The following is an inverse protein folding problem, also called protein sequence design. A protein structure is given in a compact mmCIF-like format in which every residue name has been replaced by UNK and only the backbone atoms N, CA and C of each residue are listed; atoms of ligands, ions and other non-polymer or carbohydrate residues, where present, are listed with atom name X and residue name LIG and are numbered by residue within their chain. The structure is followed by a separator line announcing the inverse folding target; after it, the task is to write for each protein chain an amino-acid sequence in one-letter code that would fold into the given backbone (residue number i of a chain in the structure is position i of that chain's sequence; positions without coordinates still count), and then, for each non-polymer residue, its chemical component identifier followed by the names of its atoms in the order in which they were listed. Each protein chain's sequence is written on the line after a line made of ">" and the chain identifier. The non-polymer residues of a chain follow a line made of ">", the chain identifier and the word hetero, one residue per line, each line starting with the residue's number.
data_IF_494054631073
#
_entry.id   IF_494054631073
#
_cell.length_a   1.000
_cell.length_b   1.000
_cell.length_c   1.000
_cell.angle_alpha   90.00
_cell.angle_beta   90.00
_cell.angle_gamma   90.00
#
_symmetry.space_group_name_H-M   'P 1'
#
loop_
_entity.id
_entity.type
_entity.pdbx_description
1 polymer ?
#
# COMPACT_ATOMS: atom_id res chain seq x y z
N UNK A 1 -29.46 -14.78 18.68
CA UNK A 1 -29.21 -13.56 18.71
C UNK A 1 -27.88 -13.56 18.73
N UNK A 2 -27.15 -12.97 17.22
CA UNK A 2 -25.37 -12.98 17.32
C UNK A 2 -24.85 -12.31 18.24
N UNK A 3 -23.73 -12.80 18.77
CA UNK A 3 -23.22 -13.31 20.33
C UNK A 3 -22.54 -11.98 20.07
N UNK A 4 -21.55 -11.66 19.02
CA UNK A 4 -20.67 -10.44 19.48
C UNK A 4 -21.07 -9.48 18.83
N UNK A 5 -22.08 -9.44 17.75
CA UNK A 5 -22.88 -8.23 17.24
C UNK A 5 -23.10 -7.38 18.06
N UNK A 6 -23.89 -7.41 19.17
CA UNK A 6 -24.14 -6.47 20.00
C UNK A 6 -23.05 -5.77 20.41
N UNK A 7 -21.70 -6.22 20.31
CA UNK A 7 -20.80 -5.05 21.07
C UNK A 7 -20.24 -4.16 19.93
N UNK A 8 -20.65 -4.75 18.58
CA UNK A 8 -20.22 -3.57 17.21
C UNK A 8 -21.62 -2.85 17.02
N UNK A 9 -22.93 -2.85 17.15
CA UNK A 9 -24.06 -2.16 17.33
C UNK A 9 -23.66 -0.86 18.38
N UNK A 10 -22.75 -0.85 19.32
CA UNK A 10 -22.55 0.43 19.90
C UNK A 10 -22.37 1.45 19.71
N UNK A 11 -21.26 1.23 18.42
CA UNK A 11 -20.62 2.62 17.73
C UNK A 11 -21.53 3.31 16.40
N UNK A 12 -21.42 3.97 16.59
CA UNK A 12 -22.17 5.04 15.47
C UNK A 12 -21.46 4.52 14.10
N UNK A 13 -22.80 4.45 13.34
CA UNK A 13 -22.26 4.83 11.85
C UNK A 13 -21.18 5.90 11.68
N UNK A 14 -19.70 4.79 10.92
CA UNK A 14 -18.50 5.92 10.98
C UNK A 14 -17.37 5.95 11.88
N UNK A 15 -17.81 5.58 13.08
CA UNK A 15 -16.80 5.57 14.16
C UNK A 15 -15.75 4.57 13.59
N UNK A 16 -15.79 3.56 12.88
CA UNK A 16 -15.28 1.87 13.04
C UNK A 16 -14.89 2.09 11.68
N UNK A 17 -13.70 2.17 11.23
CA UNK A 17 -12.63 2.28 10.17
C UNK A 17 -11.74 1.78 9.50
N UNK A 18 -11.57 0.42 10.31
CA UNK A 18 -10.32 -0.84 10.26
C UNK A 18 -10.83 -2.07 10.48
N UNK A 19 -11.30 -2.84 9.78
CA UNK A 19 -11.67 -4.44 10.04
C UNK A 19 -10.49 -5.33 9.36
N UNK A 20 -9.80 -6.09 10.67
CA UNK A 20 -9.46 -7.25 10.31
C UNK A 20 -9.64 -8.26 10.74
N UNK A 21 -9.98 -9.52 9.92
CA UNK A 21 -10.55 -11.00 10.64
C UNK A 21 -9.21 -11.56 10.47
N UNK A 22 -8.57 -12.26 11.79
CA UNK A 22 -7.15 -13.20 11.60
C UNK A 22 -8.00 -14.42 12.28
N UNK A 23 -7.57 -15.66 11.23
CA UNK A 23 -8.11 -16.72 11.72
C UNK A 23 -6.74 -17.60 12.04
N UNK A 24 -6.92 -18.38 12.74
CA UNK A 24 -5.85 -18.93 14.02
C UNK A 24 -6.40 -20.24 14.43
N UNK A 25 -5.59 -21.55 14.19
CA UNK A 25 -6.02 -23.17 14.62
C UNK A 25 -7.38 -22.85 15.33
N UNK A 26 -7.84 -22.82 16.49
CA UNK A 26 -8.57 -22.66 17.56
C UNK A 26 -9.20 -21.52 17.92
N UNK A 27 -8.67 -20.09 16.60
CA UNK A 27 -9.47 -18.80 17.23
C UNK A 27 -9.74 -17.92 15.40
N UNK A 28 -10.60 -17.32 16.25
CA UNK A 28 -11.08 -16.33 15.11
C UNK A 28 -10.99 -15.10 16.07
N UNK A 29 -10.74 -14.24 15.09
CA UNK A 29 -10.78 -13.24 15.91
C UNK A 29 -10.85 -11.78 14.79
N UNK A 30 -12.04 -10.78 15.28
CA UNK A 30 -11.79 -9.52 14.40
C UNK A 30 -12.18 -8.65 15.05
N UNK A 31 -10.88 -8.03 14.35
CA UNK A 31 -10.39 -6.69 15.18
C UNK A 31 -10.77 -5.40 14.41
N UNK A 32 -11.31 -4.47 15.01
CA UNK A 32 -11.29 -2.88 14.24
C UNK A 32 -10.82 -1.91 15.25
N UNK A 33 -10.58 -0.93 14.66
CA UNK A 33 -10.52 0.45 14.64
C UNK A 33 -11.09 1.33 15.20
N UNK A 34 -11.49 2.42 16.35
CA UNK A 34 -12.59 3.14 16.48
C UNK A 34 -11.89 4.40 16.27
N UNK A 35 -12.02 5.54 15.77
CA UNK A 35 -11.23 6.51 15.29
C UNK A 35 -12.04 7.34 16.51
N UNK A 36 -11.68 8.18 17.21
CA UNK A 36 -12.29 8.81 17.91
C UNK A 36 -11.07 10.37 18.14
N UNK A 37 -11.93 11.48 17.36
CA UNK A 37 -11.32 12.74 16.95
C UNK A 37 -10.37 13.33 18.62
N UNK A 38 -10.49 12.83 19.79
CA UNK A 38 -10.10 13.42 20.83
C UNK A 38 -8.98 11.89 21.53
N UNK A 39 -8.47 10.90 21.00
CA UNK A 39 -7.61 10.05 21.39
C UNK A 39 -6.89 9.11 20.41
N UNK A 40 -5.58 8.32 21.20
CA UNK A 40 -5.42 7.58 20.21
C UNK A 40 -6.48 6.36 20.01
N UNK A 41 -6.38 5.89 18.64
CA UNK A 41 -7.21 5.17 18.33
C UNK A 41 -6.93 3.71 18.86
N UNK A 42 -8.30 3.50 19.76
CA UNK A 42 -8.59 2.36 20.08
C UNK A 42 -9.21 1.18 19.38
N UNK A 43 -8.26 -0.03 19.36
CA UNK A 43 -8.09 -1.60 18.56
C UNK A 43 -8.67 -2.13 19.50
N UNK A 44 -10.04 -2.51 19.24
CA UNK A 44 -10.96 -3.72 19.85
C UNK A 44 -10.74 -4.82 19.33
N UNK A 45 -10.78 -6.28 19.99
CA UNK A 45 -11.31 -7.49 19.22
C UNK A 45 -11.99 -7.96 19.63
N UNK A 46 -13.21 -8.59 19.29
CA UNK A 46 -13.68 -9.86 19.52
C UNK A 46 -13.35 -11.25 18.99
N UNK A 47 -13.28 -12.20 19.94
CA UNK A 47 -12.38 -13.29 20.06
C UNK A 47 -13.50 -14.47 19.60
N UNK A 48 -13.24 -15.36 19.15
CA UNK A 48 -14.08 -16.89 18.90
C UNK A 48 -12.90 -17.86 19.30
N UNK A 49 -13.13 -18.69 20.15
CA UNK A 49 -12.19 -19.67 20.84
C UNK A 49 -12.48 -20.86 20.68
N UNK A 50 -12.35 -21.76 20.36
CA UNK A 50 -12.50 -23.48 20.58
C UNK A 50 -11.95 -24.29 21.79
N UNK A 51 -12.53 -24.08 22.79
CA UNK A 51 -11.76 -24.82 24.39
C UNK A 51 -12.75 -26.11 24.26
N UNK A 52 -11.82 -27.12 23.90
CA UNK A 52 -12.77 -28.57 24.26
C UNK A 52 -13.79 -28.68 23.15
N UNK A 53 -14.89 -29.00 23.91
CA UNK A 53 -15.83 -29.30 22.95
C UNK A 53 -16.99 -27.96 22.74
N UNK A 54 -16.50 -26.84 23.51
CA UNK A 54 -17.52 -25.67 23.80
C UNK A 54 -16.47 -24.22 22.58
N UNK A 55 -17.57 -23.49 22.44
CA UNK A 55 -17.40 -22.15 21.45
C UNK A 55 -17.71 -20.84 22.70
N UNK A 56 -15.98 -20.26 22.89
CA UNK A 56 -16.17 -18.70 24.09
C UNK A 56 -16.25 -17.85 22.99
N UNK A 57 -17.10 -16.49 23.26
CA UNK A 57 -17.00 -15.77 22.57
C UNK A 57 -17.00 -14.28 23.85
N UNK A 58 -15.57 -13.64 23.07
CA UNK A 58 -15.21 -12.48 23.96
C UNK A 58 -15.15 -11.49 23.76
N UNK A 59 -14.77 -10.28 24.01
CA UNK A 59 -14.87 -9.34 23.62
C UNK A 59 -14.06 -8.02 24.45
N UNK A 60 -13.27 -6.99 24.22
CA UNK A 60 -12.10 -5.75 25.42
C UNK A 60 -12.89 -5.80 26.04
N UNK A 61 -12.20 -5.28 26.95
CA UNK A 61 -12.86 -4.93 28.33
C UNK A 61 -13.61 -5.51 28.85
N UNK A 62 -14.36 -6.59 28.80
CA UNK A 62 -15.23 -7.56 29.48
C UNK A 62 -14.66 -8.79 30.25
N UNK A 63 -15.06 -8.94 31.44
CA UNK A 63 -13.88 -9.98 32.75
C UNK A 63 -14.82 -11.06 31.93
N UNK A 64 -16.07 -11.50 31.33
CA UNK A 64 -16.88 -12.83 30.98
C UNK A 64 -16.81 -12.79 29.21
N UNK A 65 -16.78 -14.52 29.50
CA UNK A 65 -16.54 -14.64 28.11
C UNK A 65 -18.18 -15.64 28.20
N UNK A 66 -18.67 -15.52 26.90
CA UNK A 66 -19.89 -16.21 26.97
C UNK A 66 -19.79 -17.25 25.90
N UNK A 67 -20.03 -18.78 26.58
CA UNK A 67 -20.49 -19.72 26.12
C UNK A 67 -21.10 -20.25 25.32
N UNK A 68 -20.90 -20.63 23.99
CA UNK A 68 -22.12 -20.98 23.00
C UNK A 68 -21.83 -22.29 22.46
N UNK A 69 -23.78 -22.82 22.17
CA UNK A 69 -23.46 -23.92 21.76
C UNK A 69 -23.06 -23.61 20.42
N UNK A 70 -23.32 -23.16 19.66
CA UNK A 70 -22.65 -23.13 18.12
C UNK A 70 -20.98 -23.17 18.04
N UNK A 71 -20.99 -24.01 16.69
CA UNK A 71 -19.15 -24.34 16.67
C UNK A 71 -18.77 -23.08 16.16
N UNK A 72 -17.47 -22.52 16.74
CA UNK A 72 -16.97 -21.46 16.45
C UNK A 72 -17.01 -20.47 14.88
N UNK A 73 -17.09 -21.30 14.14
CA UNK A 73 -17.06 -21.17 12.59
C UNK A 73 -18.41 -20.20 12.36
N UNK A 74 -19.79 -20.67 13.17
CA UNK A 74 -20.79 -20.95 12.57
C UNK A 74 -21.48 -19.61 13.53
N UNK A 75 -21.01 -19.31 14.72
CA UNK A 75 -20.79 -18.30 15.68
C UNK A 75 -20.61 -16.73 14.83
N UNK A 76 -18.97 -16.63 14.78
CA UNK A 76 -18.21 -16.10 13.87
C UNK A 76 -19.63 -15.54 12.68
N UNK A 77 -19.64 -16.31 11.73
CA UNK A 77 -19.96 -15.87 10.35
C UNK A 77 -21.47 -15.27 11.00
N UNK A 78 -21.97 -15.76 11.59
CA UNK A 78 -23.70 -14.94 12.43
C UNK A 78 -23.12 -13.52 12.55
N UNK A 79 -22.27 -13.51 12.96
CA UNK A 79 -21.92 -11.95 13.72
C UNK A 79 -21.62 -11.03 12.79
N UNK A 80 -20.24 -11.80 11.95
CA UNK A 80 -19.89 -11.05 11.17
C UNK A 80 -20.81 -10.63 9.60
N UNK A 81 -21.70 -11.51 9.44
CA UNK A 81 -22.81 -11.26 8.77
C UNK A 81 -23.75 -10.12 8.99
N UNK A 82 -23.89 -9.87 10.20
CA UNK A 82 -25.08 -9.04 10.64
C UNK A 82 -24.41 -7.65 10.82
N UNK A 83 -22.65 -7.74 11.25
CA UNK A 83 -21.90 -6.35 10.28
C UNK A 83 -21.78 -6.12 9.53
N UNK A 84 -21.47 -6.80 7.81
CA UNK A 84 -21.57 -6.13 7.04
C UNK A 84 -22.52 -6.03 6.10
N UNK A 85 -23.70 -6.86 6.76
CA UNK A 85 -25.32 -6.09 6.09
C UNK A 85 -25.45 -5.03 6.88
N UNK A 86 -25.04 -4.46 8.01
CA UNK A 86 -25.97 -3.38 8.58
C UNK A 86 -24.66 -2.36 8.51
N UNK A 87 -23.34 -2.41 8.30
CA UNK A 87 -22.31 -1.17 7.41
C UNK A 87 -22.67 -1.21 6.49
N UNK A 88 -22.83 0.51 6.45
CA UNK A 88 -23.01 0.88 5.38
C UNK A 88 -22.12 2.59 5.12
N UNK A 89 -20.92 2.52 5.97
CA UNK A 89 -20.27 3.32 5.95
C UNK A 89 -18.90 3.51 4.78
N UNK A 90 -17.87 4.35 4.64
CA UNK A 90 -17.16 3.97 3.59
C UNK A 90 -15.59 3.40 5.04
N UNK A 91 -15.19 2.15 4.90
CA UNK A 91 -13.85 1.69 5.70
C UNK A 91 -12.98 2.41 4.93
N UNK A 92 -11.80 2.25 6.12
CA UNK A 92 -10.67 2.59 5.56
C UNK A 92 -10.36 1.28 4.55
N UNK A 93 -9.83 0.04 5.59
CA UNK A 93 -9.53 -1.09 5.64
C UNK A 93 -9.61 -2.29 5.72
N UNK A 94 -10.09 -3.00 4.63
CA UNK A 94 -10.85 -4.27 5.02
C UNK A 94 -9.87 -5.44 4.54
N UNK A 95 -8.82 -5.88 5.71
CA UNK A 95 -8.24 -7.28 5.99
C UNK A 95 -8.65 -8.51 6.66
N UNK A 96 -7.94 -9.61 5.52
CA UNK A 96 -8.61 -11.04 5.77
C UNK A 96 -7.25 -11.53 6.01
N UNK A 97 -6.61 -12.27 6.86
CA UNK A 97 -5.65 -13.34 7.36
C UNK A 97 -6.14 -14.77 7.89
N UNK A 98 -5.03 -15.27 7.04
CA UNK A 98 -5.00 -16.54 7.80
C UNK A 98 -4.06 -17.47 7.90
N UNK A 99 -3.66 -17.92 9.23
CA UNK A 99 -2.04 -18.54 9.48
C UNK A 99 -2.52 -19.77 9.52
N UNK A 100 -3.52 -20.32 10.16
CA UNK A 100 -3.94 -21.60 10.09
C UNK A 100 -4.34 -22.47 8.65
N UNK A 101 -4.01 -21.94 7.27
CA UNK A 101 -4.08 -22.19 5.95
C UNK A 101 -5.41 -23.01 5.90
N UNK A 102 -6.53 -23.52 6.76
CA UNK A 102 -7.66 -23.97 7.00
C UNK A 102 -8.76 -23.86 6.00
N UNK A 103 -8.83 -24.46 4.43
CA UNK A 103 -9.27 -24.29 3.69
C UNK A 103 -11.24 -24.44 3.92
N UNK A 104 -11.05 -25.02 4.94
CA UNK A 104 -13.28 -25.29 5.19
C UNK A 104 -13.71 -24.05 5.98
N UNK A 105 -12.66 -23.43 6.61
CA UNK A 105 -12.82 -22.25 7.68
C UNK A 105 -12.87 -20.90 6.48
N UNK A 106 -11.72 -20.96 5.99
CA UNK A 106 -11.78 -19.99 4.83
C UNK A 106 -13.17 -19.47 3.59
N UNK A 107 -13.53 -21.22 3.24
CA UNK A 107 -14.72 -21.37 2.24
C UNK A 107 -16.05 -20.96 3.28
N UNK A 108 -15.72 -20.84 4.53
CA UNK A 108 -17.37 -20.78 5.34
C UNK A 108 -17.31 -19.44 5.33
N UNK A 109 -16.00 -18.36 5.62
CA UNK A 109 -15.89 -17.18 5.88
C UNK A 109 -16.24 -16.32 4.28
N UNK A 110 -15.61 -17.10 3.39
CA UNK A 110 -15.98 -16.49 1.53
C UNK A 110 -17.66 -16.51 1.36
N UNK A 111 -18.40 -17.72 1.69
CA UNK A 111 -19.94 -17.84 1.40
C UNK A 111 -20.58 -16.71 2.59
N UNK A 112 -19.99 -16.44 3.76
CA UNK A 112 -21.00 -15.80 4.60
C UNK A 112 -20.68 -14.53 3.93
N UNK A 113 -19.48 -13.98 3.75
CA UNK A 113 -18.82 -12.79 3.10
C UNK A 113 -19.70 -12.59 2.09
N UNK A 114 -19.67 -13.39 0.99
CA UNK A 114 -20.84 -13.01 -0.20
C UNK A 114 -21.97 -12.99 0.04
N UNK A 115 -22.41 -14.50 0.80
CA UNK A 115 -23.93 -14.01 0.97
C UNK A 115 -24.55 -12.67 1.26
N UNK A 116 -23.96 -12.13 2.96
CA UNK A 116 -23.92 -10.97 3.44
C UNK A 116 -24.08 -9.74 2.33
N UNK A 117 -22.56 -10.05 1.21
CA UNK A 117 -22.36 -8.60 0.31
C UNK A 117 -23.08 -8.56 -0.82
N UNK A 118 -23.87 -9.93 -1.18
CA UNK A 118 -25.18 -9.78 -2.09
C UNK A 118 -26.12 -9.53 -1.93
N UNK A 119 -26.39 -9.06 -0.30
CA UNK A 119 -27.85 -9.08 -0.21
C UNK A 119 -28.08 -7.15 0.01
N UNK A 120 -26.69 -6.33 -0.39
CA UNK A 120 -26.71 -5.46 -0.27
C UNK A 120 -27.05 -4.44 -1.39
N UNK A 121 -27.86 -3.61 -1.30
CA UNK A 121 -28.32 -2.46 -2.71
C UNK A 121 -27.27 -2.19 -2.78
N UNK A 122 -26.17 -1.80 -2.44
CA UNK A 122 -25.04 -0.99 -2.70
C UNK A 122 -23.88 -1.57 -2.52
N UNK A 123 -22.66 -1.57 -3.44
CA UNK A 123 -21.83 -2.29 -3.32
C UNK A 123 -20.87 -1.66 -2.00
N UNK A 124 -20.19 -2.86 -1.46
CA UNK A 124 -19.51 -2.39 -0.16
C UNK A 124 -18.18 -0.91 -0.19
N UNK A 125 -18.08 0.11 0.72
CA UNK A 125 -17.53 0.88 0.39
C UNK A 125 -15.99 0.68 1.34
N UNK A 126 -14.87 0.38 0.55
CA UNK A 126 -13.51 0.08 1.06
C UNK A 126 -12.70 0.57 0.75
N UNK A 127 -11.80 1.75 1.20
CA UNK A 127 -10.45 2.57 0.56
C UNK A 127 -9.70 1.18 0.30
N UNK A 128 -8.72 0.26 0.96
CA UNK A 128 -8.12 -0.44 1.25
C UNK A 128 -8.36 -1.93 1.70
N UNK A 129 -8.06 -3.45 0.53
CA UNK A 129 -8.16 -4.37 0.55
C UNK A 129 -7.19 -5.42 1.04
N UNK A 130 -7.24 -6.11 1.48
CA UNK A 130 -5.67 -7.08 2.11
C UNK A 130 -7.00 -8.87 1.63
N UNK A 131 -6.83 -9.68 0.82
CA UNK A 131 -7.31 -10.85 0.94
C UNK A 131 -5.87 -11.60 0.92
N UNK A 132 -5.77 -12.46 2.25
CA UNK A 132 -4.59 -13.39 2.38
C UNK A 132 -5.09 -15.01 2.31
N UNK A 133 -6.46 -15.10 2.92
CA UNK A 133 -6.98 -16.11 2.91
C UNK A 133 -7.71 -16.97 1.76
N UNK A 134 -8.10 -16.42 0.54
CA UNK A 134 -8.66 -16.65 -0.16
C UNK A 134 -8.09 -16.79 -1.98
N UNK A 135 -8.03 -18.10 -2.54
CA UNK A 135 -7.73 -18.33 -3.87
C UNK A 135 -8.65 -17.43 -4.83
N UNK A 136 -8.03 -17.14 -5.93
CA UNK A 136 -8.22 -15.93 -6.88
C UNK A 136 -9.77 -16.00 -7.30
N UNK A 137 -10.55 -17.18 -7.52
CA UNK A 137 -11.68 -17.11 -8.46
C UNK A 137 -12.34 -16.05 -6.60
N UNK A 138 -12.35 -16.84 -5.49
CA UNK A 138 -13.05 -16.17 -4.48
C UNK A 138 -12.84 -14.42 -3.98
N UNK A 139 -11.42 -14.19 -4.62
CA UNK A 139 -11.02 -12.96 -4.42
C UNK A 139 -11.88 -12.14 -5.90
N UNK A 140 -11.97 -12.90 -6.94
CA UNK A 140 -12.56 -12.39 -7.90
C UNK A 140 -14.24 -12.26 -7.41
N UNK A 141 -15.14 -13.06 -7.29
CA UNK A 141 -15.89 -13.14 -6.54
C UNK A 141 -16.75 -12.19 -5.44
N UNK A 142 -15.62 -11.53 -5.20
CA UNK A 142 -15.90 -10.81 -3.95
C UNK A 142 -14.94 -9.57 -4.51
N UNK A 143 -14.85 -8.81 -5.20
CA UNK A 143 -14.17 -7.58 -5.83
C UNK A 143 -15.42 -7.16 -6.58
N UNK A 144 -16.40 -8.16 -7.24
CA UNK A 144 -17.93 -7.53 -8.10
C UNK A 144 -19.10 -6.67 -7.13
N UNK A 145 -18.49 -7.20 -5.49
CA UNK A 145 -19.34 -6.13 -4.58
C UNK A 145 -18.60 -5.31 -4.10
N UNK A 146 -17.45 -4.75 -4.59
CA UNK A 146 -16.55 -3.99 -3.99
C UNK A 146 -17.05 -2.73 -5.12
N UNK A 147 -16.91 -1.38 -3.88
CA UNK A 147 -17.47 -0.15 -4.98
C UNK A 147 -15.85 0.26 -5.42
N UNK A 148 -15.50 0.11 -7.39
CA UNK A 148 -14.21 0.28 -7.47
C UNK A 148 -13.75 2.04 -7.27
N UNK A 149 -14.84 2.87 -7.45
CA UNK A 149 -14.77 4.15 -7.46
C UNK A 149 -14.18 4.94 -6.14
N UNK A 150 -14.33 4.28 -4.84
CA UNK A 150 -13.52 4.20 -3.48
C UNK A 150 -12.14 2.94 -3.32
N UNK A 151 -12.19 2.02 -3.94
CA UNK A 151 -11.35 1.41 -4.10
C UNK A 151 -9.95 1.69 -4.07
N UNK A 152 -8.44 1.85 -3.16
CA UNK A 152 -7.39 2.80 -3.85
C UNK A 152 -6.45 1.88 -3.83
N UNK A 153 -6.42 0.91 -3.20
CA UNK A 153 -5.47 -0.13 -2.89
C UNK A 153 -6.24 -1.43 -3.02
N UNK A 154 -5.70 -2.55 -3.62
CA UNK A 154 -5.47 -3.93 -3.74
C UNK A 154 -4.45 -4.73 -3.10
N UNK A 155 -4.14 -5.13 -1.85
CA UNK A 155 -2.91 -6.27 -1.56
C UNK A 155 -3.56 -7.99 -1.66
N UNK A 156 -2.84 -8.84 -2.04
CA UNK A 156 -3.11 -10.01 -2.43
C UNK A 156 -2.32 -11.32 -2.62
N UNK A 157 -2.69 -12.51 -1.53
CA UNK A 157 -1.28 -13.23 -1.36
C UNK A 157 -2.04 -14.72 -2.38
N UNK A 158 -1.59 -14.80 -3.69
CA UNK A 158 -2.12 -15.48 -4.08
C UNK A 158 -1.03 -16.37 -4.98
N UNK A 159 -0.88 -17.88 -5.52
CA UNK A 159 -0.02 -18.40 -6.45
C UNK A 159 0.05 -17.89 -8.06
N UNK A 160 -0.99 -17.79 -8.44
CA UNK A 160 -1.59 -17.42 -9.73
C UNK A 160 -3.07 -16.01 -9.89
N UNK A 161 -2.22 -15.30 -10.13
CA UNK A 161 -3.17 -13.72 -10.65
C UNK A 161 -3.41 -13.22 -11.68
N UNK A 162 -3.25 -14.10 -12.84
CA UNK A 162 -3.24 -13.41 -14.03
C UNK A 162 -4.27 -13.19 -14.53
N UNK A 163 -5.75 -13.80 -14.19
CA UNK A 163 -6.91 -13.52 -14.64
C UNK A 163 -7.60 -12.48 -13.44
N UNK A 164 -6.71 -12.77 -12.56
CA UNK A 164 -7.03 -11.08 -11.67
C UNK A 164 -6.59 -9.99 -12.32
N UNK A 165 -5.48 -9.86 -13.05
CA UNK A 165 -5.01 -8.63 -13.62
C UNK A 165 -5.88 -8.44 -14.64
N UNK A 166 -6.52 -9.28 -15.65
CA UNK A 166 -7.31 -9.30 -16.37
C UNK A 166 -8.97 -8.59 -16.01
N UNK A 167 -9.19 -9.53 -14.90
CA UNK A 167 -10.73 -8.80 -14.09
C UNK A 167 -10.17 -7.28 -13.58
N UNK A 168 -9.45 -7.03 -13.26
CA UNK A 168 -8.90 -5.54 -12.56
C UNK A 168 -9.20 -4.43 -13.55
N UNK A 169 -8.68 -5.09 -14.91
CA UNK A 169 -8.52 -4.04 -16.05
C UNK A 169 -10.02 -3.94 -16.63
N UNK A 170 -11.26 -4.64 -16.47
CA UNK A 170 -11.90 -4.35 -16.96
C UNK A 170 -12.76 -3.69 -15.68
N UNK A 171 -12.74 -4.13 -14.47
CA UNK A 171 -13.58 -3.80 -13.09
C UNK A 171 -13.24 -2.17 -12.78
N UNK A 172 -11.90 -2.06 -13.09
CA UNK A 172 -11.50 -0.51 -12.02
C UNK A 172 -11.98 1.12 -13.21
N UNK A 173 -13.28 0.49 -14.14
CA UNK A 173 -13.52 2.27 -14.43
C UNK A 173 -12.85 3.35 -14.41
N UNK A 174 -11.51 2.91 -14.57
CA UNK A 174 -10.64 4.59 -14.93
C UNK A 174 -10.39 4.82 -13.72
N UNK A 175 -10.42 4.12 -12.11
CA UNK A 175 -10.03 4.80 -11.06
C UNK A 175 -8.15 3.90 -10.95
N UNK A 176 -7.71 4.92 -10.78
CA UNK A 176 -6.03 4.02 -10.49
C UNK A 176 -5.71 3.63 -9.28
N UNK A 177 -5.82 2.23 -9.04
CA UNK A 177 -5.18 1.06 -8.21
C UNK A 177 -3.79 1.10 -7.58
N UNK A 178 -3.13 1.32 -6.51
CA UNK A 178 -2.95 0.48 -6.18
C UNK A 178 -2.64 -0.75 -5.93
N UNK A 179 -1.76 -1.64 -6.76
CA UNK A 179 -2.07 -3.06 -6.70
C UNK A 179 -1.05 -3.65 -6.02
N UNK A 180 -0.19 -4.72 -4.93
CA UNK A 180 0.44 -5.34 -4.56
C UNK A 180 0.43 -6.91 -4.13
N UNK A 181 0.89 -7.84 -4.45
CA UNK A 181 1.41 -9.11 -4.40
C UNK A 181 2.16 -9.86 -3.75
N UNK A 182 1.79 -10.56 -3.13
CA UNK A 182 2.16 -11.11 -2.20
C UNK A 182 2.96 -12.71 -2.97
N UNK A 183 4.20 -12.58 -3.81
CA UNK A 183 4.76 -13.94 -4.31
C UNK A 183 5.72 -14.05 -3.24
N UNK A 184 5.37 -15.36 -3.39
CA UNK A 184 6.55 -16.44 -2.53
C UNK A 184 7.86 -16.58 -3.67
N UNK A 185 7.51 -16.73 -4.86
CA UNK A 185 8.67 -16.43 -5.65
C UNK A 185 8.19 -15.60 -7.30
N UNK A 186 9.72 -15.13 -7.43
CA UNK A 186 9.21 -14.12 -8.71
C UNK A 186 10.35 -15.21 -10.18
N UNK A 187 9.42 -15.97 -10.64
CA UNK A 187 8.98 -16.83 -11.70
C UNK A 187 9.19 -16.08 -13.05
N UNK A 188 9.76 -16.37 -13.86
CA UNK A 188 9.30 -16.25 -15.25
C UNK A 188 7.94 -15.27 -15.73
N UNK A 189 7.01 -15.87 -15.51
CA UNK A 189 6.20 -16.40 -15.86
C UNK A 189 4.80 -14.84 -14.83
N UNK A 190 5.24 -14.93 -13.44
CA UNK A 190 4.72 -14.12 -12.65
C UNK A 190 5.35 -12.27 -13.54
N UNK A 191 6.84 -12.50 -13.72
CA UNK A 191 7.56 -10.93 -13.75
C UNK A 191 6.50 -10.32 -15.28
N UNK A 192 6.47 -11.55 -15.80
CA UNK A 192 5.88 -11.01 -17.56
C UNK A 192 4.66 -10.96 -17.00
N UNK A 193 3.98 -11.22 -16.33
CA UNK A 193 2.60 -10.96 -15.49
C UNK A 193 2.31 -9.64 -15.39
N UNK A 194 3.29 -8.93 -14.51
CA UNK A 194 3.78 -7.43 -14.07
C UNK A 194 3.81 -6.88 -15.49
N UNK A 195 4.84 -7.23 -15.84
CA UNK A 195 5.09 -6.17 -17.16
C UNK A 195 3.80 -5.73 -18.19
N UNK A 196 3.03 -7.45 -18.03
CA UNK A 196 1.61 -6.41 -18.93
C UNK A 196 0.40 -5.56 -18.24
N UNK A 197 1.04 -5.36 -16.74
CA UNK A 197 -0.09 -4.67 -16.21
C UNK A 197 0.53 -2.96 -16.29
N UNK A 198 1.95 -2.66 -16.83
CA UNK A 198 2.02 -1.46 -17.15
C UNK A 198 2.11 -0.89 -18.54
N UNK A 199 1.39 -1.89 -19.80
CA UNK A 199 0.18 -1.48 -20.23
C UNK A 199 -1.07 -0.89 -20.00
N UNK A 200 -1.32 -0.71 -18.95
CA UNK A 200 -2.81 0.05 -18.58
C UNK A 200 -2.49 0.71 -17.42
N UNK A 201 -1.83 2.12 -17.70
CA UNK A 201 -1.16 3.24 -16.51
C UNK A 201 -2.73 3.82 -16.01
N UNK A 202 -3.45 3.86 -17.10
CA UNK A 202 -4.69 4.23 -16.75
C UNK A 202 -5.44 3.59 -15.35
N UNK A 203 -5.23 2.25 -15.46
CA UNK A 203 -5.80 1.43 -14.65
C UNK A 203 -4.70 1.24 -13.14
N UNK A 204 -3.66 1.33 -13.31
CA UNK A 204 -2.50 1.15 -12.21
C UNK A 204 -1.79 2.37 -12.42
N UNK A 205 -1.97 2.96 -10.64
CA UNK A 205 -1.27 3.92 -10.04
C UNK A 205 0.25 3.30 -9.56
N UNK A 206 0.39 2.36 -9.28
CA UNK A 206 1.41 1.31 -8.14
C UNK A 206 1.28 0.02 -8.77
N UNK A 207 2.15 -0.46 -8.73
CA UNK A 207 2.48 -1.91 -8.77
C UNK A 207 3.41 -2.82 -8.21
N UNK A 208 3.41 -3.47 -6.74
CA UNK A 208 4.24 -3.96 -5.79
C UNK A 208 4.05 -4.87 -5.81
N UNK A 209 5.49 -5.98 -5.67
CA UNK A 209 5.53 -7.40 -5.41
C UNK A 209 6.26 -7.36 -4.00
N UNK A 210 5.64 -8.10 -3.15
CA UNK A 210 6.84 -8.12 -2.02
C UNK A 210 7.38 -9.69 -2.35
N UNK A 211 8.60 -9.55 -2.50
CA UNK A 211 9.58 -10.52 -2.70
C UNK A 211 10.19 -10.71 -1.15
N UNK A 212 10.82 -11.88 -0.96
CA UNK A 212 11.82 -12.25 0.40
C UNK A 212 13.14 -11.51 0.54
N UNK A 213 14.42 -12.10 0.53
CA UNK A 213 15.83 -11.27 0.66
C UNK A 213 16.56 -11.97 -0.96
N UNK A 214 16.46 -10.77 -1.79
CA UNK A 214 17.20 -10.63 -2.90
C UNK A 214 18.83 -9.81 -2.50
N UNK A 215 19.49 -10.28 -3.49
CA UNK A 215 21.30 -9.61 -3.59
C UNK A 215 21.10 -9.18 -4.71
N UNK A 216 21.95 -8.23 -4.96
CA UNK A 216 22.55 -7.32 -5.58
C UNK A 216 22.22 -7.80 -7.29
N UNK A 217 22.75 -8.88 -7.15
CA UNK A 217 22.79 -9.53 -8.36
C UNK A 217 21.24 -9.88 -9.68
N UNK A 218 20.51 -10.24 -8.28
CA UNK A 218 18.94 -10.62 -8.57
C UNK A 218 18.23 -8.89 -9.33
N UNK A 219 19.14 -7.94 -8.00
CA UNK A 219 18.38 -6.58 -8.36
C UNK A 219 18.84 -6.43 -9.65
N UNK A 220 20.00 -6.15 -10.43
CA UNK A 220 20.74 -6.07 -11.20
C UNK A 220 19.71 -7.16 -12.39
N UNK A 221 19.32 -8.09 -12.44
CA UNK A 221 18.64 -9.13 -13.60
C UNK A 221 17.09 -8.22 -13.70
N UNK A 222 16.85 -7.81 -12.20
CA UNK A 222 15.18 -7.46 -12.02
C UNK A 222 15.16 -5.97 -12.85
N UNK A 223 16.33 -5.22 -12.85
CA UNK A 223 16.17 -3.76 -13.14
C UNK A 223 16.64 -4.23 -15.09
N UNK A 224 17.37 -5.31 -15.48
CA UNK A 224 17.34 -5.26 -16.91
C UNK A 224 16.01 -5.85 -17.48
N UNK A 225 15.48 -6.40 -16.61
CA UNK A 225 14.35 -7.49 -16.80
C UNK A 225 12.87 -6.73 -17.55
N UNK A 226 13.25 -5.54 -16.29
CA UNK A 226 11.84 -4.62 -16.65
C UNK A 226 12.58 -3.31 -17.37
N UNK A 227 13.31 -3.17 -17.92
CA UNK A 227 13.76 -2.11 -18.81
C UNK A 227 12.56 -1.64 -19.90
N UNK A 228 11.82 -0.48 -20.16
CA UNK A 228 12.75 0.66 -19.96
C UNK A 228 12.28 1.34 -18.60
N UNK A 229 11.19 0.42 -17.63
CA UNK A 229 10.50 0.59 -16.23
C UNK A 229 11.76 0.82 -15.22
N UNK A 230 11.26 1.50 -14.09
CA UNK A 230 12.78 1.60 -13.46
C UNK A 230 12.09 1.27 -12.17
N UNK A 231 12.19 -0.29 -11.82
CA UNK A 231 12.37 -0.69 -10.44
C UNK A 231 12.73 0.16 -9.18
N UNK A 232 11.81 0.19 -7.91
CA UNK A 232 12.37 1.15 -6.74
C UNK A 232 12.41 -0.12 -5.63
N UNK A 233 13.87 -0.82 -5.38
CA UNK A 233 13.99 -1.57 -3.93
C UNK A 233 13.81 -1.45 -3.11
N UNK A 234 12.72 -1.65 -2.38
CA UNK A 234 12.41 -1.36 -0.81
C UNK A 234 13.16 -2.74 -0.11
N UNK A 235 12.55 -2.52 1.71
CA UNK A 235 13.17 -3.60 2.03
C UNK A 235 12.39 -5.01 1.47
N UNK A 236 11.29 -4.92 1.62
CA UNK A 236 10.30 -5.61 1.04
C UNK A 236 9.37 -6.07 -0.12
N UNK A 237 9.94 -4.69 -0.50
CA UNK A 237 8.79 -4.41 -1.66
C UNK A 237 9.52 -3.65 -2.69
N UNK A 238 9.60 -4.89 -4.62
CA UNK A 238 9.61 -3.95 -5.74
C UNK A 238 8.80 -3.26 -5.80
N UNK A 239 8.44 -2.19 -6.36
CA UNK A 239 7.55 -0.66 -6.46
C UNK A 239 7.92 -0.59 -8.03
N UNK A 240 6.74 -0.03 -8.73
CA UNK A 240 6.90 0.26 -10.12
C UNK A 240 5.60 1.33 -9.88
N UNK A 241 5.95 2.75 -10.00
CA UNK A 241 4.92 3.72 -9.89
C UNK A 241 5.01 3.85 -11.65
N UNK A 242 3.49 3.79 -11.97
CA UNK A 242 3.29 4.33 -13.89
C UNK A 242 2.46 5.83 -13.16
N UNK A 243 3.26 6.81 -14.46
CA UNK A 243 2.86 8.04 -15.07
C UNK A 243 1.07 8.17 -15.09
N UNK A 244 0.85 9.00 -15.05
CA UNK A 244 -1.18 9.10 -15.79
C UNK A 244 -0.85 9.67 -17.01
N UNK A 245 -1.51 9.10 -17.55
CA UNK A 245 -1.36 9.21 -18.80
C UNK A 245 -2.21 10.79 -19.09
N UNK A 246 -3.11 10.95 -18.35
CA UNK A 246 -3.72 12.04 -18.46
C UNK A 246 -3.09 13.37 -18.47
N UNK A 247 -1.87 13.03 -17.13
CA UNK A 247 -0.98 14.46 -17.44
C UNK A 247 -0.07 14.57 -18.74
N UNK A 248 0.49 13.16 -18.74
CA UNK A 248 1.50 13.21 -20.03
C UNK A 248 0.80 13.71 -21.52
N UNK A 249 -0.37 13.29 -21.57
CA UNK A 249 -0.83 13.98 -22.70
C UNK A 249 -1.50 15.10 -22.66
N UNK A 250 -1.86 15.72 -21.71
CA UNK A 250 -1.60 17.35 -21.57
C UNK A 250 -0.63 17.92 -21.52
N UNK A 251 0.21 17.48 -20.63
CA UNK A 251 1.73 18.02 -20.73
C UNK A 251 2.04 18.29 -22.89
N UNK A 252 1.78 16.98 -22.67
CA UNK A 252 2.15 17.01 -24.64
C UNK A 252 1.64 17.95 -25.31
N UNK A 253 0.20 17.76 -24.85
CA UNK A 253 -0.50 19.05 -25.68
C UNK A 253 -0.45 20.01 -25.24
N UNK A 254 0.32 20.78 -24.03
CA UNK A 254 0.54 21.86 -23.02
C UNK A 254 2.08 22.04 -24.20
N UNK A 255 2.72 21.42 -24.45
CA UNK A 255 3.95 21.83 -24.76
C UNK A 255 3.91 22.17 -26.71
N UNK A 256 3.29 21.41 -27.25
CA UNK A 256 2.58 21.37 -28.74
C UNK A 256 1.84 22.44 -28.76
N UNK A 257 1.16 22.99 -27.87
CA UNK A 257 0.56 24.57 -27.96
C UNK A 257 1.51 25.65 -27.45
N UNK A 258 2.29 25.28 -26.87
CA UNK A 258 3.87 26.31 -26.17
C UNK A 258 4.30 26.10 -27.69
N UNK A 259 4.40 25.55 -28.19
CA UNK A 259 5.35 25.17 -29.72
C UNK A 259 6.68 24.60 -29.19
N UNK A 260 6.85 23.87 -28.31
CA UNK A 260 8.26 23.50 -27.60
C UNK A 260 8.84 22.81 -28.45
N UNK A 261 8.92 22.36 -29.74
CA UNK A 261 9.24 21.19 -30.67
C UNK A 261 10.63 22.19 -31.25
N UNK A 262 11.97 21.65 -30.34
CA UNK A 262 13.22 21.95 -30.91
C UNK A 262 13.77 22.93 -30.29
N UNK A 263 15.15 23.16 -30.02
CA UNK A 263 16.21 24.24 -29.75
C UNK A 263 16.18 25.57 -29.42
N UNK A 264 14.84 25.81 -29.44
CA UNK A 264 14.94 27.36 -29.30
C UNK A 264 13.97 27.50 -27.85
N UNK A 265 13.29 26.17 -27.51
CA UNK A 265 12.79 26.50 -26.35
C UNK A 265 13.28 26.26 -25.05
N UNK A 266 14.85 26.04 -25.07
CA UNK A 266 15.63 26.16 -24.22
C UNK A 266 16.34 27.81 -24.01
N UNK A 267 16.16 28.42 -25.26
CA UNK A 267 16.43 29.96 -25.66
C UNK A 267 15.33 30.72 -24.58
N UNK A 268 14.25 30.45 -24.36
CA UNK A 268 13.50 30.82 -23.25
C UNK A 268 13.70 30.62 -21.85
N UNK A 269 14.30 29.58 -21.32
CA UNK A 269 15.08 29.43 -20.35
C UNK A 269 16.47 29.89 -20.13
N UNK A 270 16.64 30.67 -21.28
CA UNK A 270 17.99 31.55 -21.13
C UNK A 270 17.72 33.01 -20.83
N UNK A 271 16.09 33.09 -20.51
CA UNK A 271 15.93 34.71 -20.18
C UNK A 271 15.97 35.07 -19.07
N UNK A 272 16.81 35.90 -18.62
CA UNK A 272 17.20 36.29 -17.10
C UNK A 272 16.02 36.34 -16.62
N UNK A 273 14.82 37.21 -17.07
CA UNK A 273 13.50 37.74 -16.32
C UNK A 273 12.64 37.05 -16.23
N UNK A 274 12.35 35.54 -17.20
CA UNK A 274 11.91 34.42 -16.53
C UNK A 274 12.43 33.54 -15.63
N UNK A 275 13.48 33.28 -15.88
CA UNK A 275 14.31 32.73 -14.70
C UNK A 275 14.26 33.07 -13.52
N UNK A 276 14.10 34.27 -13.50
CA UNK A 276 14.27 34.72 -12.08
C UNK A 276 12.95 34.12 -11.46
N UNK A 277 11.67 34.80 -12.28
CA UNK A 277 10.46 34.13 -12.17
C UNK A 277 10.34 32.68 -11.91
N UNK A 278 11.30 31.63 -12.58
CA UNK A 278 11.18 29.97 -12.53
C UNK A 278 11.70 30.07 -10.70
N UNK A 279 12.81 30.74 -10.02
CA UNK A 279 13.58 30.14 -9.39
C UNK A 279 13.01 31.08 -8.54
N UNK A 280 11.53 31.90 -8.46
CA UNK A 280 10.61 32.32 -7.13
C UNK A 280 10.02 30.80 -6.96
N UNK A 281 9.65 30.34 -7.68
CA UNK A 281 8.94 29.03 -7.74
C UNK A 281 9.38 27.82 -7.50
N UNK A 282 10.89 27.17 -7.47
CA UNK A 282 11.14 26.54 -7.41
C UNK A 282 12.20 26.14 -6.08
N UNK A 283 12.90 24.83 -5.72
CA UNK A 283 13.92 24.65 -4.33
C UNK A 283 15.30 24.74 -5.08
N UNK A 284 16.25 24.95 -4.15
CA UNK A 284 17.72 25.23 -4.22
C UNK A 284 18.51 23.98 -5.31
N UNK A 285 17.63 22.85 -4.95
CA UNK A 285 18.34 21.58 -5.69
C UNK A 285 17.76 21.44 -6.91
N UNK A 286 16.57 21.90 -7.36
CA UNK A 286 15.95 22.13 -8.93
C UNK A 286 16.82 23.19 -9.27
N UNK A 287 17.44 24.16 -9.00
CA UNK A 287 18.12 25.26 -9.31
C UNK A 287 19.12 24.43 -9.56
N UNK A 288 19.75 24.11 -9.38
CA UNK A 288 21.00 22.97 -9.30
C UNK A 288 20.96 21.79 -10.45
N UNK A 289 19.56 21.18 -10.34
CA UNK A 289 19.87 20.32 -11.55
C UNK A 289 19.39 21.30 -12.69
N UNK A 290 18.95 22.15 -13.19
CA UNK A 290 18.12 23.30 -13.90
C UNK A 290 19.65 23.86 -14.75
N UNK A 291 20.92 23.91 -13.84
CA UNK A 291 21.98 24.51 -13.70
C UNK A 291 23.04 23.23 -14.91
N UNK A 292 22.57 21.77 -14.46
CA UNK A 292 23.34 20.83 -15.49
C UNK A 292 22.66 20.89 -16.53
N UNK A 293 21.48 21.30 -16.66
CA UNK A 293 20.57 21.19 -17.97
C UNK A 293 20.96 21.46 -19.85
N UNK A 294 21.74 22.89 -19.46
CA UNK A 294 22.02 23.25 -19.94
C UNK A 294 23.32 24.43 -20.05
N UNK A 295 24.06 24.88 -21.06
CA UNK A 295 24.84 25.83 -20.80
C UNK A 295 24.40 27.30 -20.71
N UNK A 296 23.75 27.23 -21.98
CA UNK A 296 22.65 29.00 -21.53
C UNK A 296 21.90 29.33 -20.52
N UNK A 297 21.21 28.13 -19.73
CA UNK A 297 20.98 28.02 -18.20
C UNK A 297 21.24 28.57 -17.17
N UNK A 298 22.67 27.73 -17.60
CA UNK A 298 23.75 28.00 -16.76
C UNK A 298 24.22 29.60 -16.39
N UNK A 299 24.36 29.78 -17.35
CA UNK A 299 25.11 30.97 -17.44
C UNK A 299 23.89 32.62 -17.20
N UNK A 300 22.67 32.19 -16.92
CA UNK A 300 21.17 32.72 -16.62
C UNK A 300 21.31 32.89 -15.45
N UNK A 301 21.33 31.62 -14.83
CA UNK A 301 21.45 31.16 -13.66
C UNK A 301 22.65 32.02 -12.91
N UNK A 302 23.54 32.04 -13.44
CA UNK A 302 25.04 32.69 -12.46
C UNK A 302 24.47 34.08 -12.66
N UNK A 303 24.24 34.82 -13.88
CA UNK A 303 24.16 35.93 -13.72
C UNK A 303 23.35 36.33 -12.98
N UNK A 304 22.30 36.10 -12.47
CA UNK A 304 20.90 36.20 -11.25
C UNK A 304 21.72 36.08 -10.14
N UNK A 305 22.59 35.23 -9.65
CA UNK A 305 23.08 35.03 -8.45
C UNK A 305 22.08 34.88 -7.48
N UNK A 306 21.31 34.16 -7.50
CA UNK A 306 19.86 33.45 -6.93
C UNK A 306 20.87 33.41 -5.20
N UNK A 307 20.16 33.69 -4.50
CA UNK A 307 20.38 33.48 -3.26
C UNK A 307 20.27 31.73 -2.70
N UNK A 308 20.86 31.07 -2.30
CA UNK A 308 20.46 29.58 -1.99
C UNK A 308 19.72 29.86 -0.92
N UNK A 309 19.43 30.93 0.28
CA UNK A 309 19.00 31.17 1.31
C UNK A 309 19.21 29.56 2.31
N UNK A 310 20.03 28.94 1.99
CA UNK A 310 20.43 27.76 3.05
C UNK A 310 21.77 28.00 3.91
N UNK A 311 21.03 28.51 5.13
CA UNK A 311 21.78 28.39 6.26
C UNK A 311 22.78 27.93 6.23
N UNK A 312 22.84 26.04 6.15
CA UNK A 312 23.67 24.84 5.60
C UNK A 312 22.89 23.65 5.51
N UNK A 313 23.79 22.87 5.41
CA UNK A 313 23.20 21.71 4.92
C UNK A 313 24.24 20.28 4.84
N UNK A 314 23.74 19.32 5.87
CA UNK A 314 24.36 18.06 6.60
C UNK A 314 24.36 17.02 5.57
N UNK A 315 25.50 16.08 4.93
CA UNK A 315 25.52 14.91 4.61
C UNK A 315 25.93 13.99 4.92
N UNK A 316 24.52 12.60 5.48
CA UNK A 316 25.06 11.95 6.54
C UNK A 316 25.44 10.72 5.79
N UNK A 317 26.28 10.35 5.97
CA UNK A 317 26.78 8.80 5.24
C UNK A 317 26.61 7.54 6.37
N UNK A 318 25.16 6.87 5.78
CA UNK A 318 25.26 5.85 6.99
C UNK A 318 25.87 4.74 6.19
N UNK A 319 27.14 4.00 6.87
CA UNK A 319 27.46 3.00 6.48
C UNK A 319 27.27 2.05 7.71
N UNK A 320 26.15 0.97 6.98
CA UNK A 320 26.11 -0.29 7.72
C UNK A 320 27.31 -0.91 8.50
N UNK A 321 26.98 -0.74 9.77
CA UNK A 321 27.70 -1.77 10.76
C UNK A 321 27.90 -3.44 9.95
N UNK A 322 29.38 -3.43 9.45
CA UNK A 322 29.61 -4.67 9.55
C UNK A 322 29.17 -5.45 10.42
N UNK A 323 28.32 -6.43 10.87
CA UNK A 323 28.46 -7.33 11.91
C UNK A 323 29.44 -8.78 11.76
N UNK A 324 30.80 -8.56 12.25
CA UNK A 324 31.48 -9.61 12.06
C UNK A 324 30.70 -10.76 12.95
N UNK A 325 30.72 -11.91 12.81
CA UNK A 325 30.51 -12.81 13.22
C UNK A 325 31.12 -13.52 13.68
N UNK A 326 31.10 -13.21 15.10
CA UNK A 326 32.15 -14.53 15.83
C UNK A 326 32.00 -14.05 17.07
N UNK A 327 30.89 -14.73 18.00
CA UNK A 327 30.90 -15.29 18.95
C UNK A 327 32.22 -14.70 20.35
N UNK A 328 30.98 -14.40 21.42
CA UNK A 328 30.83 -15.20 22.47
C UNK A 328 30.89 -14.23 23.48
N UNK A 329 29.68 -13.75 24.50
CA UNK A 329 29.52 -13.92 25.60
C UNK A 329 29.84 -12.27 26.49
N UNK A 330 28.76 -11.52 27.26
CA UNK A 330 29.17 -10.99 28.38
C UNK A 330 28.48 -9.24 27.91
N UNK A 331 26.99 -9.23 28.62
CA UNK A 331 26.60 -7.82 28.40
C UNK A 331 27.21 -6.48 28.75
N UNK A 332 27.91 -5.13 27.97
CA UNK A 332 27.31 -3.83 28.22
C UNK A 332 26.81 -3.64 27.49
N UNK A 333 26.25 -2.45 27.66
CA UNK A 333 25.93 -1.01 26.93
C UNK A 333 26.75 -0.16 26.53
N UNK A 334 27.04 -0.34 25.26
CA UNK A 334 27.75 0.12 24.39
C UNK A 334 26.78 1.34 22.87
N UNK A 335 26.70 2.40 23.37
CA UNK A 335 26.10 3.72 22.54
C UNK A 335 27.00 3.26 20.94
N UNK A 336 26.51 3.64 20.15
CA UNK A 336 26.57 3.51 18.82
C UNK A 336 27.70 4.60 18.37
N UNK A 337 28.65 4.51 18.50
CA UNK A 337 29.69 5.78 18.01
C UNK A 337 29.25 6.28 17.21
N UNK A 338 28.99 7.62 16.79
CA UNK A 338 28.82 8.79 16.18
C UNK A 338 30.24 9.19 15.83
N UNK A 339 31.03 8.28 14.27
CA UNK A 339 31.86 8.80 13.61
C UNK A 339 31.25 10.33 12.70
N UNK A 340 30.40 11.11 13.14
CA UNK A 340 30.68 12.32 12.01
C UNK A 340 31.74 12.89 11.67
N UNK A 341 32.00 12.93 10.37
CA UNK A 341 32.90 13.67 9.51
C UNK A 341 31.76 14.91 9.54
N UNK A 342 31.98 16.25 9.77
CA UNK A 342 31.44 17.51 9.82
C UNK A 342 32.37 18.04 8.67
N UNK A 343 32.06 18.30 7.33
CA UNK A 343 32.84 18.42 6.21
C UNK A 343 31.56 20.07 5.99
N UNK A 344 31.84 21.10 6.41
CA UNK A 344 31.16 22.40 6.82
C UNK A 344 31.45 23.44 5.76
N UNK A 345 31.18 23.40 4.18
CA UNK A 345 31.43 24.18 3.47
C UNK A 345 30.34 25.27 3.29
N UNK A 346 30.77 26.19 3.52
CA UNK A 346 30.61 27.65 3.42
C UNK A 346 30.67 27.94 2.00
N UNK A 347 29.86 28.71 1.41
CA UNK A 347 29.16 28.85 -0.25
C UNK A 347 29.64 30.39 -0.31
#
# INVERSE_FOLDING_TARGET
>A
MPFGYKWFSRYQNGQLKDFLIYVEDENIGLLFTESNERFQSVQECIKYEKKEDSTFVSAPGKRKEIEVEERMIDAFCEDYRMFLINHNTISDCLKLRDKSFKTYTNNRIFECMKSALESKEEKFKVKSILFEMFDQKQVIELLQFINPEILTEGQFSLSHFEDLIDYLIQWNRGCRLKVSFHCVDLSTAKLESFKRMFNYPSVFRCIQSHYGKINDSEKEMLIAFFEPFKPKFEWKYITFELEDPSIVDNLAEQADRLGLKKIRSLEVLANPLLMERIAEGIDYFDILRLRKASRDIRSCIDALKLDPQIAGYEIRIWRPLERDQSRNGTELDEEPSKNTHHLKYRF
#
